data_IF_468466718691
#
_entry.id   IF_468466718691
#
_cell.length_a   1.000
_cell.length_b   1.000
_cell.length_c   1.000
_cell.angle_alpha   90.00
_cell.angle_beta   90.00
_cell.angle_gamma   90.00
#
_symmetry.space_group_name_H-M   'P 1'
#
loop_
_entity.id
_entity.type
_entity.pdbx_description
1 polymer ?
#
# COMPACT_ATOMS: atom_id res chain seq x y z
N UNK A 1 -6.48 -25.32 15.79
CA UNK A 1 -7.32 -25.64 16.47
C UNK A 1 -8.19 -24.23 15.72
N UNK A 2 -9.33 -24.08 15.44
CA UNK A 2 -10.51 -23.53 14.94
C UNK A 2 -11.26 -22.84 16.19
N UNK A 3 -11.32 -21.45 16.55
CA UNK A 3 -12.08 -21.17 17.52
C UNK A 3 -13.40 -20.93 18.04
N UNK A 4 -13.97 -21.36 19.18
CA UNK A 4 -15.24 -22.21 18.65
C UNK A 4 -16.25 -21.09 18.55
N UNK A 5 -15.95 -19.50 19.20
CA UNK A 5 -16.69 -18.75 19.05
C UNK A 5 -16.87 -18.61 17.33
N UNK A 6 -15.60 -18.48 16.44
CA UNK A 6 -15.98 -18.13 15.16
C UNK A 6 -16.47 -19.36 14.53
N UNK A 7 -16.11 -20.40 15.08
CA UNK A 7 -17.49 -21.56 14.55
C UNK A 7 -18.46 -20.87 14.67
N UNK A 8 -19.37 -20.95 16.17
CA UNK A 8 -20.56 -20.76 15.73
C UNK A 8 -20.79 -19.18 15.01
N UNK A 9 -20.01 -18.02 15.01
CA UNK A 9 -20.67 -16.84 14.47
C UNK A 9 -20.64 -16.81 12.93
N UNK A 10 -19.66 -17.79 12.34
CA UNK A 10 -19.59 -18.28 10.64
C UNK A 10 -20.87 -18.26 9.88
N UNK A 11 -21.62 -19.27 10.63
CA UNK A 11 -23.42 -19.35 9.29
C UNK A 11 -24.16 -17.67 9.16
N UNK A 12 -24.28 -17.17 10.48
CA UNK A 12 -24.37 -15.86 11.05
C UNK A 12 -24.19 -14.64 10.00
N UNK A 13 -22.59 -14.79 9.75
CA UNK A 13 -21.84 -13.69 9.29
C UNK A 13 -21.81 -14.07 7.91
N UNK A 14 -21.96 -15.02 6.95
CA UNK A 14 -22.24 -15.49 5.41
C UNK A 14 -23.82 -15.16 5.39
N UNK A 15 -24.86 -15.84 6.48
CA UNK A 15 -25.90 -15.61 5.95
C UNK A 15 -26.48 -14.21 5.75
N UNK A 16 -26.09 -13.55 7.08
CA UNK A 16 -27.12 -12.19 7.30
C UNK A 16 -26.29 -10.82 7.24
N UNK A 17 -24.83 -10.79 6.72
CA UNK A 17 -24.06 -10.02 6.38
C UNK A 17 -25.06 -9.21 5.02
N UNK A 18 -25.59 -7.98 5.37
CA UNK A 18 -26.18 -7.39 4.05
C UNK A 18 -25.75 -7.26 2.87
N UNK A 19 -26.11 -6.98 1.51
CA UNK A 19 -25.23 -6.99 0.35
C UNK A 19 -24.69 -5.43 0.30
N UNK A 20 -25.15 -4.17 0.73
CA UNK A 20 -25.38 -2.92 1.00
C UNK A 20 -23.38 -2.91 1.73
N UNK A 21 -23.73 -3.51 2.37
CA UNK A 21 -22.27 -3.61 3.12
C UNK A 21 -20.89 -4.00 2.00
N UNK A 22 -21.05 -5.06 1.40
CA UNK A 22 -20.15 -5.23 0.26
C UNK A 22 -19.86 -4.23 -0.68
N UNK A 23 -20.85 -3.70 -1.25
CA UNK A 23 -20.99 -3.02 -2.32
C UNK A 23 -20.27 -1.67 -1.97
N UNK A 24 -21.32 -1.24 -0.35
CA UNK A 24 -20.11 0.11 0.02
C UNK A 24 -18.28 0.08 0.24
N UNK A 25 -18.14 -1.42 0.96
CA UNK A 25 -16.66 -1.29 1.04
C UNK A 25 -16.01 -1.73 -0.55
N UNK A 26 -16.97 -2.40 -1.58
CA UNK A 26 -16.09 -2.25 -2.93
C UNK A 26 -16.08 -0.83 -3.36
N UNK A 27 -16.96 0.48 -3.15
CA UNK A 27 -16.94 1.49 -3.73
C UNK A 27 -15.69 2.18 -2.69
N UNK A 28 -15.83 1.90 -1.91
CA UNK A 28 -14.77 2.53 -0.86
C UNK A 28 -13.15 2.02 -1.26
N UNK A 29 -13.16 1.02 -1.24
CA UNK A 29 -11.58 0.23 -1.62
C UNK A 29 -11.36 0.50 -3.18
N UNK A 30 -12.45 1.00 -4.26
CA UNK A 30 -12.11 1.34 -5.82
C UNK A 30 -11.79 2.91 -5.57
N UNK A 31 -12.17 3.68 -4.70
CA UNK A 31 -11.99 4.91 -4.31
C UNK A 31 -10.52 5.10 -4.18
N UNK A 32 -9.62 4.53 -2.64
CA UNK A 32 -8.65 4.53 -2.32
C UNK A 32 -7.60 3.89 -3.61
N UNK A 33 -7.71 3.17 -4.23
CA UNK A 33 -7.26 2.44 -5.53
C UNK A 33 -6.86 3.29 -5.98
N UNK A 34 -8.03 4.58 -7.17
CA UNK A 34 -7.88 5.05 -7.47
C UNK A 34 -7.17 6.60 -7.36
N UNK A 35 -7.57 7.09 -6.01
CA UNK A 35 -6.85 7.84 -5.42
C UNK A 35 -5.13 7.74 -4.98
N UNK A 36 -4.59 6.39 -4.54
CA UNK A 36 -3.50 6.09 -4.30
C UNK A 36 -2.64 5.56 -5.65
N UNK A 37 -3.37 5.41 -6.66
CA UNK A 37 -2.77 5.28 -7.91
C UNK A 37 -2.09 6.52 -8.73
N UNK A 38 -3.41 7.64 -8.59
CA UNK A 38 -3.14 8.99 -8.90
C UNK A 38 -2.17 9.58 -8.52
N UNK A 39 -1.38 9.69 -7.24
CA UNK A 39 -1.04 9.80 -6.16
C UNK A 39 0.76 9.79 -6.47
N UNK A 40 0.76 8.56 -7.48
CA UNK A 40 2.08 7.56 -7.89
C UNK A 40 2.08 8.45 -8.74
N UNK A 41 1.63 9.35 -9.32
CA UNK A 41 2.13 10.53 -10.81
C UNK A 41 2.92 11.35 -10.74
N UNK A 42 3.12 11.71 -9.54
CA UNK A 42 3.87 13.10 -8.46
C UNK A 42 5.00 12.58 -7.90
N UNK A 43 5.81 10.64 -7.90
CA UNK A 43 6.40 9.95 -7.43
C UNK A 43 7.62 9.18 -8.51
N UNK A 44 8.10 9.92 -9.47
CA UNK A 44 8.72 9.15 -10.43
C UNK A 44 9.70 8.06 -10.53
N UNK A 45 10.21 7.66 -9.39
CA UNK A 45 10.94 6.94 -8.33
C UNK A 45 10.07 5.59 -8.71
N UNK A 46 9.05 5.47 -8.50
CA UNK A 46 8.13 4.54 -8.08
C UNK A 46 6.88 4.21 -8.77
N UNK A 47 7.28 2.82 -9.67
CA UNK A 47 6.27 2.98 -10.98
C UNK A 47 5.13 1.49 -10.42
N UNK A 48 3.71 1.80 -10.40
CA UNK A 48 2.84 0.62 -10.35
C UNK A 48 2.23 0.70 -11.86
N UNK A 49 3.09 -0.38 -12.68
CA UNK A 49 2.50 -0.94 -13.68
C UNK A 49 1.21 -0.91 -13.76
N UNK A 50 0.16 -1.82 -12.93
CA UNK A 50 -1.19 -2.47 -13.01
C UNK A 50 -1.57 -1.53 -11.95
N UNK A 51 -2.90 -1.16 -11.82
CA UNK A 51 -3.72 -0.12 -11.09
C UNK A 51 -4.24 -1.29 -10.31
N UNK A 52 -4.49 -1.53 -8.98
CA UNK A 52 -5.03 -2.71 -8.79
C UNK A 52 -6.58 -2.74 -8.89
N UNK A 53 -7.47 -3.80 -9.06
CA UNK A 53 -8.74 -3.84 -9.83
C UNK A 53 -9.24 -4.53 -8.74
N UNK A 54 -8.65 -5.12 -7.71
CA UNK A 54 -9.21 -5.66 -6.17
C UNK A 54 -8.60 -5.37 -5.52
N UNK A 55 -8.76 -5.94 -3.67
CA UNK A 55 -7.49 -5.82 -2.48
C UNK A 55 -7.30 -4.19 -1.89
N UNK A 56 -6.28 -4.38 -0.90
CA UNK A 56 -6.30 -3.42 -0.09
C UNK A 56 -5.14 -3.07 -0.14
N UNK A 57 -4.23 -2.78 -1.11
CA UNK A 57 -2.78 -3.20 -1.34
C UNK A 57 -2.56 -2.51 -2.93
N UNK A 58 -1.57 -1.73 -3.66
CA UNK A 58 -0.57 -2.15 -4.25
C UNK A 58 0.94 -2.11 -4.18
N UNK A 59 1.47 -2.60 -6.07
CA UNK A 59 2.71 -2.45 -6.13
C UNK A 59 3.04 -1.63 -6.66
N UNK A 60 4.40 -0.99 -5.75
CA UNK A 60 5.28 -0.19 -6.79
C UNK A 60 6.88 -1.12 -6.86
N UNK A 61 7.68 -1.09 -8.42
CA UNK A 61 9.05 -1.22 -8.49
C UNK A 61 9.85 0.21 -7.82
N UNK A 62 10.07 0.01 -7.15
CA UNK A 62 11.60 1.24 -7.06
C UNK A 62 12.43 1.26 -7.87
N UNK A 63 12.49 2.50 -8.74
CA UNK A 63 13.48 3.03 -9.78
C UNK A 63 14.79 2.70 -8.95
N UNK A 64 15.25 2.07 -8.52
CA UNK A 64 16.70 1.67 -7.62
C UNK A 64 18.12 2.94 -8.43
N UNK A 65 18.13 2.73 -9.34
CA UNK A 65 19.02 4.41 -10.47
C UNK A 65 18.81 5.41 -10.08
N UNK A 66 17.01 5.54 -9.26
CA UNK A 66 16.89 6.62 -9.06
C UNK A 66 17.24 7.71 -7.67
N UNK A 67 17.76 6.53 -6.63
CA UNK A 67 18.11 6.44 -5.69
C UNK A 67 19.81 6.95 -5.22
N UNK A 68 20.00 7.64 -4.89
CA UNK A 68 21.61 7.63 -4.01
C UNK A 68 22.06 7.14 -3.04
N UNK A 69 21.25 6.73 -2.28
CA UNK A 69 22.07 6.33 -0.87
C UNK A 69 21.32 5.25 -0.39
N UNK A 70 19.68 4.46 -1.20
CA UNK A 70 19.46 3.41 -1.10
C UNK A 70 19.72 2.19 -1.54
N UNK A 71 19.99 1.32 -1.08
CA UNK A 71 20.66 0.16 -1.54
C UNK A 71 19.99 -1.11 -2.42
N UNK A 72 18.50 -1.33 -1.51
CA UNK A 72 17.58 -2.03 -1.76
C UNK A 72 15.89 -1.93 -1.38
N UNK A 73 15.49 -2.63 -1.60
CA UNK A 73 13.84 -2.68 -0.79
C UNK A 73 13.64 -2.45 0.92
N UNK A 74 14.65 -3.32 1.31
CA UNK A 74 14.58 -3.33 2.75
C UNK A 74 15.46 -2.16 3.02
N UNK A 75 16.36 -1.71 2.56
CA UNK A 75 16.87 -0.83 3.17
C UNK A 75 15.80 0.51 2.81
N UNK A 76 15.30 0.66 1.61
CA UNK A 76 14.13 1.60 1.77
C UNK A 76 13.01 1.63 2.65
N UNK A 77 12.30 1.07 2.68
CA UNK A 77 11.40 0.71 3.72
C UNK A 77 11.92 0.62 4.99
N UNK A 78 12.83 0.50 5.36
CA UNK A 78 13.99 0.78 6.99
C UNK A 78 14.00 2.21 7.17
N UNK A 79 14.58 2.93 5.90
CA UNK A 79 14.79 4.45 5.99
C UNK A 79 13.54 5.55 5.83
N UNK A 80 12.19 4.72 5.18
CA UNK A 80 11.07 5.49 5.06
C UNK A 80 10.28 5.34 6.70
N UNK A 81 10.52 4.35 7.24
CA UNK A 81 9.61 4.28 8.66
C UNK A 81 10.91 4.90 9.66
N UNK A 82 12.01 4.88 9.60
CA UNK A 82 12.50 5.58 10.48
C UNK A 82 12.51 7.43 10.19
N UNK A 83 12.52 7.77 8.95
CA UNK A 83 12.56 9.19 8.78
C UNK A 83 11.29 9.70 9.00
N UNK A 84 10.44 8.74 8.30
CA UNK A 84 9.03 9.45 7.85
C UNK A 84 8.34 8.64 8.55
N UNK A 85 8.04 7.88 9.89
CA UNK A 85 7.13 6.70 10.22
C UNK A 85 5.97 6.05 9.48
N UNK A 86 6.55 5.82 8.55
CA UNK A 86 5.75 5.50 7.16
C UNK A 86 6.29 4.08 6.98
N UNK A 87 5.57 2.83 7.46
CA UNK A 87 5.91 1.61 6.93
C UNK A 87 5.52 0.81 6.13
N UNK A 88 6.11 0.19 4.70
CA UNK A 88 6.01 -0.03 3.74
C UNK A 88 6.22 -1.70 3.79
N UNK A 89 5.93 -2.46 3.24
CA UNK A 89 6.19 -4.10 2.84
C UNK A 89 7.16 -4.08 2.13
N UNK A 90 8.47 -4.36 2.02
CA UNK A 90 9.42 -4.77 1.21
C UNK A 90 9.48 -5.96 0.39
N UNK A 91 9.39 -5.77 -0.82
CA UNK A 91 9.12 -6.59 -1.64
C UNK A 91 9.65 -8.55 -1.81
N UNK A 92 11.20 -7.81 -1.25
CA UNK A 92 11.59 -9.50 -0.64
C UNK A 92 11.21 -10.79 -0.29
N UNK A 93 10.60 -10.12 0.62
CA UNK A 93 10.02 -10.73 1.58
C UNK A 93 8.62 -11.46 0.71
N UNK A 94 8.76 -11.48 -0.28
CA UNK A 94 7.14 -11.95 -0.88
C UNK A 94 7.88 -12.13 -2.34
N UNK A 95 9.63 -12.22 -2.86
CA UNK A 95 10.55 -13.11 -3.84
C UNK A 95 10.36 -11.80 -4.51
N UNK A 96 9.96 -10.62 -4.25
CA UNK A 96 10.03 -9.40 -5.54
C UNK A 96 10.97 -8.88 -5.21
N UNK A 97 12.10 -8.69 -5.36
CA UNK A 97 13.69 -7.85 -5.01
C UNK A 97 13.41 -6.18 -5.66
N UNK A 98 13.52 -5.01 -4.96
CA UNK A 98 13.17 -4.01 -5.58
C UNK A 98 11.79 -3.33 -5.89
N UNK A 99 10.89 -4.20 -5.06
CA UNK A 99 9.22 -3.60 -5.15
C UNK A 99 8.88 -3.41 -3.59
N UNK A 100 7.90 -2.45 -3.87
CA UNK A 100 8.02 -2.16 -2.63
C UNK A 100 5.84 -2.27 -2.31
N UNK A 101 5.55 -2.76 -1.11
CA UNK A 101 3.85 -2.99 -0.72
C UNK A 101 3.15 -1.96 -0.40
N UNK A 102 2.21 -1.38 -0.68
CA UNK A 102 1.58 -0.18 0.02
C UNK A 102 0.23 -0.30 0.30
N UNK A 103 -0.23 -0.48 1.65
CA UNK A 103 -1.62 -0.57 2.41
C UNK A 103 -2.01 0.61 1.69
N UNK A 104 -3.64 0.77 1.27
CA UNK A 104 -4.54 1.42 0.65
C UNK A 104 -5.81 1.98 1.37
N UNK A 105 -5.90 0.72 2.27
CA UNK A 105 -7.34 0.66 3.10
C UNK A 105 -7.31 1.26 3.84
N UNK A 106 -7.33 2.65 3.86
CA UNK A 106 -7.36 3.77 5.07
C UNK A 106 -8.00 4.81 4.52
N UNK A 107 -8.61 6.14 5.26
CA UNK A 107 -9.54 6.79 5.38
C UNK A 107 -8.48 8.16 4.18
N UNK A 108 -9.39 8.74 3.43
CA UNK A 108 -8.29 9.76 2.61
C UNK A 108 -7.15 10.57 3.14
N UNK A 109 -7.55 11.54 3.95
CA UNK A 109 -6.72 12.40 4.80
C UNK A 109 -5.41 11.14 5.68
N UNK A 110 -5.61 10.20 6.05
CA UNK A 110 -4.19 9.16 6.03
C UNK A 110 -3.88 8.90 4.86
N UNK A 111 -3.89 8.81 3.87
CA UNK A 111 -3.70 7.89 2.54
C UNK A 111 -2.82 9.37 1.96
N UNK A 112 -3.59 10.87 1.63
CA UNK A 112 -2.71 11.41 1.45
C UNK A 112 -1.32 12.03 2.24
N UNK A 113 -1.53 12.21 3.12
CA UNK A 113 -0.56 12.52 4.37
C UNK A 113 0.48 10.96 3.80
N UNK A 114 0.18 9.88 3.71
CA UNK A 114 1.15 8.99 3.76
C UNK A 114 1.61 9.42 2.08
N UNK A 115 1.50 9.65 1.24
CA UNK A 115 1.81 9.83 -0.06
C UNK A 115 2.47 10.88 0.13
N UNK A 116 2.19 11.93 0.40
CA UNK A 116 2.94 12.87 0.25
C UNK A 116 4.45 12.79 1.58
N UNK A 117 4.18 12.53 2.12
CA UNK A 117 5.68 12.09 2.94
C UNK A 117 6.19 10.95 2.20
N UNK A 118 5.75 10.16 1.86
CA UNK A 118 6.53 8.97 0.62
C UNK A 118 7.58 10.04 -0.57
N UNK A 119 6.11 10.81 -1.10
CA UNK A 119 7.15 11.85 -1.94
C UNK A 119 8.01 12.82 -1.55
N UNK A 120 7.94 13.19 -0.29
CA UNK A 120 9.17 14.17 0.23
C UNK A 120 9.89 13.34 0.55
N UNK A 121 9.87 11.62 1.06
CA UNK A 121 11.44 10.76 1.29
C UNK A 121 11.96 10.84 -0.33
N UNK A 122 11.07 10.18 -0.98
CA UNK A 122 11.74 9.99 -2.42
C UNK A 122 12.30 11.12 -3.19
N UNK A 123 12.00 12.32 -3.27
CA UNK A 123 12.57 13.49 -3.55
C UNK A 123 13.88 13.81 -2.80
N UNK A 124 13.92 13.57 -1.36
CA UNK A 124 15.30 14.02 -0.44
C UNK A 124 16.24 12.57 -0.89
N UNK A 125 15.89 11.48 -1.36
CA UNK A 125 17.04 10.55 -1.44
C UNK A 125 17.34 10.54 -3.03
N UNK A 126 16.96 11.48 -3.91
CA UNK A 126 17.27 11.21 -5.52
C UNK A 126 18.46 11.11 -5.54
N UNK A 127 18.78 10.96 -6.55
CA UNK A 127 19.93 11.23 -7.86
C UNK A 127 19.38 12.62 -8.79
N UNK A 128 19.91 13.81 -8.98
CA UNK A 128 20.09 14.34 -9.72
C UNK A 128 20.21 13.97 -11.08
#
# INVERSE_FOLDING_TARGET
MVNAFLKAAIPTILKDTPKDFFHRRQMFLKDKADLAYSKLADIPSLKCYLKPEACTFLWTQLEMSSFLNIKDDEDFCEKLATEENLVLLPGIGFGLRGWARHSIDMDTQTLEDAFERLKSFCDRHSGC
#
